data_IF_741016540667
#
_entry.id   IF_741016540667
#
_cell.length_a   1.000
_cell.length_b   1.000
_cell.length_c   1.000
_cell.angle_alpha   90.00
_cell.angle_beta   90.00
_cell.angle_gamma   90.00
#
_symmetry.space_group_name_H-M   'P 1'
#
loop_
_entity.id
_entity.type
_entity.pdbx_description
1 polymer ?
#
# COMPACT_ATOMS: atom_id res chain seq x y z
N UNK A 1 -1.08 -24.90 -0.77
CA UNK A 1 -1.66 -23.43 -1.22
C UNK A 1 -1.07 -22.47 -1.17
N UNK A 2 -0.51 -21.56 -2.27
CA UNK A 2 0.20 -20.76 -2.05
C UNK A 2 -0.60 -19.73 -1.98
N UNK A 3 -0.80 -18.30 -1.14
CA UNK A 3 -1.90 -17.51 -0.40
C UNK A 3 -0.72 -16.48 -0.91
N UNK A 4 -1.61 -15.11 -2.28
CA UNK A 4 -0.92 -13.74 -1.90
C UNK A 4 -0.40 -13.20 -0.56
N UNK A 5 0.68 -11.98 -0.23
CA UNK A 5 0.63 -11.56 0.67
C UNK A 5 -0.16 -10.50 0.27
N UNK A 6 -0.96 -9.69 1.18
CA UNK A 6 -2.13 -8.51 1.15
C UNK A 6 -1.33 -7.41 1.92
N UNK A 7 -1.20 -6.49 1.48
CA UNK A 7 -0.86 -5.32 1.73
C UNK A 7 -1.65 -3.62 1.51
N UNK A 8 -2.24 -3.43 2.57
CA UNK A 8 -2.81 -2.11 2.83
C UNK A 8 -1.55 -0.94 2.60
N UNK A 9 -1.83 0.16 1.40
CA UNK A 9 -1.23 1.55 2.24
C UNK A 9 -2.15 2.71 2.31
N UNK A 10 -1.96 2.99 3.69
CA UNK A 10 -2.84 3.60 4.62
C UNK A 10 -2.35 5.02 5.15
N UNK A 11 -2.63 6.16 4.98
CA UNK A 11 -2.42 7.29 5.63
C UNK A 11 -3.65 8.22 5.82
N UNK A 12 -3.96 8.93 6.70
CA UNK A 12 -5.31 9.60 6.50
C UNK A 12 -5.08 10.91 6.16
N UNK A 13 -3.68 11.69 5.96
CA UNK A 13 -2.86 12.49 5.29
C UNK A 13 -3.76 12.57 3.36
N UNK A 14 -3.88 13.53 2.66
CA UNK A 14 -4.12 13.53 1.10
C UNK A 14 -2.40 13.71 1.02
N UNK A 15 -2.23 13.40 -0.24
CA UNK A 15 -0.62 13.74 -1.10
C UNK A 15 0.17 13.12 -0.49
N UNK A 16 0.27 12.29 0.80
CA UNK A 16 1.75 11.87 1.15
C UNK A 16 2.23 10.67 0.47
N UNK A 17 1.52 10.76 -0.80
CA UNK A 17 2.56 9.59 -1.61
C UNK A 17 1.81 8.02 -1.45
N UNK A 18 0.66 7.90 -1.22
CA UNK A 18 0.13 6.73 -1.07
C UNK A 18 0.06 5.69 -2.24
N UNK A 19 -0.71 6.34 -3.31
CA UNK A 19 -1.24 6.07 -4.65
C UNK A 19 0.27 5.43 -5.45
N UNK A 20 0.73 6.51 -5.11
CA UNK A 20 2.57 6.69 -6.07
C UNK A 20 3.57 5.59 -5.33
N UNK A 21 3.26 5.25 -4.00
CA UNK A 21 4.24 3.79 -3.55
C UNK A 21 3.26 3.03 -3.78
N UNK A 22 1.98 2.58 -3.81
CA UNK A 22 1.37 1.68 -4.24
C UNK A 22 1.89 0.66 -5.56
N UNK A 23 1.68 1.81 -6.86
CA UNK A 23 1.54 1.55 -8.48
C UNK A 23 3.42 1.29 -7.93
N UNK A 24 4.07 2.01 -7.80
CA UNK A 24 5.69 2.03 -7.86
C UNK A 24 6.43 0.91 -7.03
N UNK A 25 5.78 0.59 -6.31
CA UNK A 25 5.92 -0.60 -4.86
C UNK A 25 5.62 -2.17 -5.93
N UNK A 26 4.27 -1.95 -6.59
CA UNK A 26 3.81 -3.06 -7.12
C UNK A 26 4.24 -3.36 -8.45
N UNK A 27 5.09 -2.09 -9.53
CA UNK A 27 5.59 -2.23 -10.37
C UNK A 27 7.49 -2.64 -9.90
N UNK A 28 8.05 -2.41 -8.89
CA UNK A 28 8.87 -2.67 -8.54
C UNK A 28 8.71 -4.33 -8.12
N UNK A 29 8.09 -4.90 -7.77
CA UNK A 29 7.62 -6.07 -6.83
C UNK A 29 7.65 -6.94 -8.71
N UNK A 30 7.06 -6.56 -9.28
CA UNK A 30 7.06 -7.14 -10.80
C UNK A 30 7.98 -7.59 -11.34
N UNK A 31 8.94 -6.31 -11.35
CA UNK A 31 10.41 -6.52 -11.70
C UNK A 31 11.39 -7.27 -11.02
N UNK A 32 10.92 -7.74 -9.61
CA UNK A 32 11.59 -8.63 -9.12
C UNK A 32 10.42 -10.23 -8.87
N UNK A 33 10.11 -10.70 -10.16
CA UNK A 33 9.65 -11.18 -10.37
C UNK A 33 8.14 -11.83 -9.55
N UNK A 34 7.66 -11.31 -9.32
CA UNK A 34 6.16 -11.54 -8.72
C UNK A 34 5.05 -11.20 -9.58
N UNK A 35 4.40 -11.98 -9.45
CA UNK A 35 2.35 -12.04 -10.16
C UNK A 35 2.40 -10.81 -8.89
N UNK A 36 1.79 -9.20 -9.26
CA UNK A 36 1.36 -8.36 -8.78
C UNK A 36 -0.09 -7.86 -9.25
N UNK A 37 -1.39 -7.73 -8.24
CA UNK A 37 -2.40 -7.52 -8.32
C UNK A 37 -2.22 -5.91 -7.58
N UNK A 38 -2.83 -4.38 -8.36
CA UNK A 38 -3.21 -3.64 -7.78
C UNK A 38 -4.48 -3.48 -7.51
N UNK A 39 -4.99 -2.83 -6.63
CA UNK A 39 -6.61 -2.62 -6.15
C UNK A 39 -6.94 -1.35 -5.71
N UNK A 40 -7.53 -0.29 -6.43
CA UNK A 40 -7.67 0.89 -6.47
C UNK A 40 -9.18 0.55 -5.54
N UNK A 41 -8.80 1.90 -3.76
CA UNK A 41 -10.04 1.90 -3.46
C UNK A 41 -10.21 3.22 -2.92
N UNK A 42 -9.80 3.97 -3.80
CA UNK A 42 -10.17 5.27 -3.61
C UNK A 42 -11.54 5.77 -4.63
N UNK A 43 -12.88 6.02 -3.56
CA UNK A 43 -13.81 6.46 -5.15
C UNK A 43 -12.89 7.85 -6.27
N UNK A 44 -12.15 8.25 -6.15
CA UNK A 44 -11.37 8.83 -6.99
C UNK A 44 -10.47 8.51 -8.03
N UNK A 45 -10.11 7.20 -8.04
CA UNK A 45 -9.97 6.18 -8.95
C UNK A 45 -7.95 7.47 -9.39
N UNK A 46 -7.94 7.83 -8.43
CA UNK A 46 -6.46 7.98 -8.74
C UNK A 46 -5.14 6.73 -9.01
N UNK A 47 -5.32 5.65 -8.72
CA UNK A 47 -4.64 4.85 -9.17
C UNK A 47 -4.93 4.35 -10.59
N UNK A 48 -6.42 4.30 -10.66
CA UNK A 48 -6.83 3.71 -11.78
C UNK A 48 -6.08 5.07 -13.09
N UNK A 49 -6.08 5.93 -12.74
CA UNK A 49 -5.67 7.13 -13.66
C UNK A 49 -3.96 7.75 -13.90
N UNK A 50 -3.95 7.03 -13.18
CA UNK A 50 -1.80 7.10 -12.62
C UNK A 50 -1.46 6.08 -13.34
N UNK A 51 -2.15 4.98 -13.73
CA UNK A 51 -1.59 4.18 -14.75
C UNK A 51 -2.15 4.19 -16.62
N UNK A 52 -3.07 5.23 -16.68
CA UNK A 52 -3.71 5.66 -17.55
C UNK A 52 -4.67 5.01 -17.95
N UNK A 53 -5.68 4.08 -16.96
CA UNK A 53 -6.57 3.48 -17.37
C UNK A 53 -7.95 4.11 -17.86
N UNK A 54 -8.41 3.72 -18.98
CA UNK A 54 -9.45 4.39 -19.82
C UNK A 54 -10.89 3.80 -19.30
N UNK A 55 -11.80 4.78 -19.20
CA UNK A 55 -13.18 3.53 -18.58
C UNK A 55 -13.57 2.08 -19.82
N UNK A 56 -13.29 2.66 -20.98
CA UNK A 56 -13.42 1.55 -22.13
C UNK A 56 -12.77 0.37 -21.90
N UNK A 57 -11.51 0.45 -21.26
CA UNK A 57 -10.58 -1.26 -21.06
C UNK A 57 -11.01 -1.95 -19.83
N UNK A 58 -12.03 -1.58 -19.13
CA UNK A 58 -13.19 -2.50 -18.31
C UNK A 58 -14.50 -2.44 -18.40
N UNK A 59 -14.96 -3.92 -17.48
CA UNK A 59 -16.59 -4.26 -17.62
C UNK A 59 -16.43 -3.80 -16.08
N UNK A 60 -16.16 -3.70 -15.68
CA UNK A 60 -16.45 -2.91 -14.00
C UNK A 60 -15.77 -2.97 -13.20
N UNK A 61 -15.76 -2.70 -12.16
CA UNK A 61 -14.86 -1.94 -11.13
C UNK A 61 -14.86 -2.47 -9.63
N UNK A 62 -13.90 -2.39 -9.27
CA UNK A 62 -13.74 -3.30 -7.36
C UNK A 62 -15.12 -2.14 -6.76
N UNK A 63 -16.04 -1.40 -6.94
CA UNK A 63 -17.22 -1.49 -6.84
C UNK A 63 -18.18 -2.24 -6.96
N UNK A 64 -18.26 -2.84 -8.34
CA UNK A 64 -19.02 -3.85 -8.84
C UNK A 64 -18.75 -5.49 -7.72
N UNK A 65 -17.73 -5.45 -7.62
CA UNK A 65 -16.71 -6.48 -7.22
C UNK A 65 -17.32 -6.76 -5.70
N UNK A 66 -17.24 -5.60 -5.05
CA UNK A 66 -17.99 -5.54 -3.48
C UNK A 66 -19.02 -5.30 -3.32
N UNK A 67 -20.14 -4.94 -4.10
CA UNK A 67 -21.31 -5.87 -4.88
C UNK A 67 -21.91 -6.94 -4.81
N UNK A 68 -20.64 -7.89 -5.55
CA UNK A 68 -20.66 -9.20 -5.79
C UNK A 68 -21.74 -9.39 -7.12
N UNK A 69 -21.35 -8.05 -7.73
CA UNK A 69 -21.89 -8.04 -9.45
C UNK A 69 -21.53 -9.15 -10.31
N UNK A 70 -20.09 -8.55 -9.89
CA UNK A 70 -19.44 -9.29 -10.90
C UNK A 70 -17.89 -9.92 -10.60
N UNK A 71 -17.67 -11.00 -11.00
CA UNK A 71 -15.82 -11.70 -10.38
C UNK A 71 -14.93 -10.67 -10.54
N UNK A 72 -14.05 -11.11 -9.50
CA UNK A 72 -12.88 -10.40 -9.25
C UNK A 72 -12.01 -10.14 -10.45
N UNK A 73 -11.88 -11.80 -10.96
CA UNK A 73 -11.55 -11.57 -12.35
C UNK A 73 -11.93 -11.27 -13.76
N UNK A 74 -12.77 -10.43 -13.77
CA UNK A 74 -13.37 -10.21 -14.90
C UNK A 74 -13.28 -8.96 -14.80
N UNK A 75 -12.90 -8.19 -14.19
CA UNK A 75 -12.66 -6.69 -13.71
C UNK A 75 -10.86 -6.30 -14.13
N UNK A 76 -10.33 -7.06 -13.80
CA UNK A 76 -9.00 -7.09 -14.56
C UNK A 76 -8.13 -6.40 -15.67
N UNK A 77 -7.56 -5.24 -15.48
CA UNK A 77 -6.97 -4.66 -16.38
C UNK A 77 -5.33 -5.02 -16.49
N UNK A 78 -4.62 -5.36 -17.18
CA UNK A 78 -3.13 -5.22 -17.21
C UNK A 78 -2.38 -4.33 -17.88
N UNK A 79 -1.34 -4.04 -17.43
CA UNK A 79 -0.47 -3.16 -17.89
C UNK A 79 0.85 -3.88 -18.11
N UNK A 80 1.31 -3.57 -19.55
CA UNK A 80 2.80 -4.11 -19.50
C UNK A 80 3.69 -3.14 -18.84
N UNK A 81 4.67 -3.58 -18.44
CA UNK A 81 5.38 -2.77 -18.25
C UNK A 81 7.07 -3.46 -18.62
N UNK A 82 7.69 -1.48 -19.19
CA UNK A 82 8.11 -1.59 -20.21
C UNK A 82 9.80 -2.63 -19.99
N UNK A 83 10.16 -2.68 -18.27
CA UNK A 83 10.63 -3.22 -18.47
C UNK A 83 10.93 -4.68 -18.80
N UNK A 84 12.19 -5.03 -19.19
CA UNK A 84 12.37 -6.93 -19.14
C UNK A 84 13.21 -7.66 -18.34
N UNK A 85 12.71 -8.65 -17.82
CA UNK A 85 13.50 -9.99 -16.78
C UNK A 85 14.06 -10.47 -17.89
N UNK A 86 14.97 -11.01 -18.51
CA UNK A 86 15.70 -11.66 -18.99
C UNK A 86 15.77 -13.11 -17.73
N UNK A 87 15.17 -14.05 -18.34
CA UNK A 87 15.02 -15.27 -16.95
C UNK A 87 15.61 -16.27 -18.40
N UNK A 88 16.39 -16.88 -18.11
CA UNK A 88 17.15 -18.54 -18.51
C UNK A 88 17.61 -17.58 -20.59
N UNK A 89 17.84 -16.99 -20.15
CA UNK A 89 18.27 -16.13 -21.39
C UNK A 89 16.79 -15.70 -22.56
N UNK A 90 15.56 -15.93 -21.83
CA UNK A 90 14.32 -15.97 -22.71
C UNK A 90 13.72 -14.38 -22.07
N UNK A 91 14.09 -13.14 -22.59
CA UNK A 91 12.62 -12.29 -22.26
C UNK A 91 11.63 -12.55 -22.18
N UNK A 92 11.28 -12.09 -20.78
CA UNK A 92 9.58 -11.90 -20.27
C UNK A 92 9.11 -10.57 -20.58
N UNK A 93 7.85 -10.54 -20.88
CA UNK A 93 7.04 -9.41 -20.60
C UNK A 93 6.50 -9.52 -19.21
N UNK A 94 6.34 -8.14 -18.60
CA UNK A 94 6.07 -7.95 -17.25
C UNK A 94 4.85 -7.45 -17.10
N UNK A 95 4.15 -8.24 -16.68
CA UNK A 95 2.97 -7.38 -16.72
C UNK A 95 2.30 -7.09 -15.11
N UNK A 96 1.74 -5.76 -15.12
CA UNK A 96 0.54 -5.38 -13.51
C UNK A 96 -0.23 -5.62 -14.11
N UNK A 97 -1.43 -6.39 -13.08
CA UNK A 97 -2.56 -6.64 -12.92
C UNK A 97 -3.26 -5.49 -12.00
N UNK A 98 -4.01 -4.64 -12.55
CA UNK A 98 -5.26 -3.67 -11.75
C UNK A 98 -6.81 -4.03 -11.71
N UNK A 99 -7.36 -3.87 -10.59
CA UNK A 99 -8.73 -3.29 -10.40
C UNK A 99 -9.38 -2.09 -10.21
N UNK A 100 -9.70 -1.13 -11.38
CA UNK A 100 -9.73 0.00 -11.13
C UNK A 100 -11.02 0.33 -10.43
N UNK A 101 -10.97 1.76 -10.03
CA UNK A 101 -12.01 2.23 -9.41
C UNK A 101 -12.33 3.87 -10.38
N UNK A 102 -13.67 3.61 -9.67
CA UNK A 102 -14.44 5.24 -10.38
C UNK A 102 -15.50 5.51 -8.74
N UNK A 103 -16.01 6.85 -9.48
CA UNK A 103 -17.25 7.51 -8.68
C UNK A 103 -17.77 6.70 -8.11
N UNK A 104 -18.33 5.82 -8.71
CA UNK A 104 -19.33 4.51 -8.42
C UNK A 104 -18.95 3.87 -6.99
N UNK A 105 -17.86 3.82 -6.52
CA UNK A 105 -17.70 3.46 -5.48
C UNK A 105 -18.26 3.93 -4.20
N UNK A 106 -17.99 5.52 -3.75
CA UNK A 106 -18.69 6.18 -2.87
C UNK A 106 -19.82 6.50 -2.72
N UNK A 107 -20.75 5.77 -3.87
CA UNK A 107 -22.10 5.51 -3.90
C UNK A 107 -22.71 4.18 -3.22
N UNK A 108 -21.79 3.26 -3.88
CA UNK A 108 -21.60 2.23 -3.18
C UNK A 108 -21.10 1.39 -2.11
N UNK A 109 -20.57 2.70 -1.36
CA UNK A 109 -20.39 2.73 0.22
C UNK A 109 -20.97 2.97 1.01
N UNK A 110 -22.47 3.69 0.48
CA UNK A 110 -23.28 3.88 1.25
C UNK A 110 -24.06 2.95 1.26
N UNK A 111 -24.31 2.08 -0.41
CA UNK A 111 -25.41 1.13 0.06
C UNK A 111 -25.01 -0.30 0.93
N UNK A 112 -23.06 -0.68 0.48
CA UNK A 112 -22.74 -1.58 1.37
C UNK A 112 -22.66 -1.39 2.95
N UNK A 113 -22.52 -0.23 3.50
CA UNK A 113 -23.13 -0.23 5.20
C UNK A 113 -23.49 -0.69 5.86
N UNK A 114 -24.96 -1.40 4.74
CA UNK A 114 -26.24 -2.08 5.36
C UNK A 114 -25.90 -3.45 5.13
N UNK A 115 -25.11 -4.12 4.28
CA UNK A 115 -25.12 -5.39 4.44
C UNK A 115 -24.19 -6.30 5.84
N UNK A 116 -24.62 -7.44 5.84
CA UNK A 116 -24.30 -8.34 6.76
C UNK A 116 -22.53 -8.53 6.32
N UNK A 117 -21.81 -8.76 7.93
CA UNK A 117 -20.10 -8.43 7.34
C UNK A 117 -19.64 -7.80 6.09
N UNK A 118 -20.02 -6.42 6.09
CA UNK A 118 -19.53 -5.19 5.06
C UNK A 118 -18.50 -4.94 5.49
N UNK A 119 -17.90 -5.39 6.68
CA UNK A 119 -16.02 -5.36 7.02
C UNK A 119 -15.32 -6.19 6.13
N UNK A 120 -16.06 -7.25 5.75
CA UNK A 120 -14.95 -8.42 5.20
C UNK A 120 -15.38 -9.01 3.53
N UNK A 121 -16.32 -7.86 3.01
CA UNK A 121 -16.52 -8.21 1.51
C UNK A 121 -15.37 -7.83 0.47
N UNK A 122 -14.18 -7.34 1.05
CA UNK A 122 -13.00 -7.46 0.16
C UNK A 122 -12.39 -8.62 0.62
N UNK A 123 -12.00 -8.76 1.92
CA UNK A 123 -11.30 -10.55 2.29
C UNK A 123 -11.90 -11.09 1.37
N UNK A 124 -13.26 -11.19 0.97
CA UNK A 124 -14.27 -12.49 0.74
C UNK A 124 -13.82 -12.46 -0.97
N UNK A 125 -14.23 -11.38 -1.85
CA UNK A 125 -13.62 -10.86 -2.85
C UNK A 125 -12.14 -11.21 -3.47
N UNK A 126 -11.58 -11.33 -3.12
CA UNK A 126 -9.88 -11.44 -3.12
C UNK A 126 -9.78 -12.73 -2.58
N UNK A 127 -9.98 -13.34 -1.80
CA UNK A 127 -10.19 -15.11 -1.12
C UNK A 127 -10.38 -15.93 -2.84
N UNK A 128 -10.90 -15.27 -3.64
CA UNK A 128 -11.64 -16.04 -5.35
C UNK A 128 -10.11 -16.36 -5.78
N UNK A 129 -9.22 -15.09 -6.17
CA UNK A 129 -8.03 -14.92 -6.81
C UNK A 129 -6.24 -14.84 -6.04
N UNK A 130 -6.97 -14.92 -4.87
CA UNK A 130 -5.41 -15.46 -3.82
C UNK A 130 -4.48 -15.81 -4.59
N UNK A 131 -5.05 -17.33 -5.16
CA UNK A 131 -3.75 -18.06 -5.99
C UNK A 131 -3.30 -17.76 -6.85
N UNK A 132 -3.56 -16.58 -7.66
CA UNK A 132 -3.64 -16.06 -8.88
C UNK A 132 -1.89 -14.94 -8.84
N UNK A 133 -1.96 -14.53 -7.69
CA UNK A 133 -0.98 -13.52 -7.02
C UNK A 133 -0.09 -13.59 -6.24
N UNK A 134 0.99 -13.45 -5.90
CA UNK A 134 2.00 -13.85 -5.41
C UNK A 134 1.69 -12.37 -3.72
N UNK A 135 1.65 -11.24 -5.01
CA UNK A 135 1.23 -9.82 -3.66
C UNK A 135 -0.18 -9.16 -4.56
N UNK A 136 -0.92 -8.46 -3.64
CA UNK A 136 -2.21 -7.82 -3.53
C UNK A 136 -1.96 -7.00 -2.92
N UNK A 137 -1.71 -5.29 -3.60
CA UNK A 137 -1.36 -4.07 -2.84
C UNK A 137 -3.05 -3.20 -2.80
N UNK A 138 -3.70 -2.89 -1.97
CA UNK A 138 -4.51 -2.06 -1.92
C UNK A 138 -4.65 -0.67 -1.29
N UNK A 139 -4.55 0.44 -2.39
CA UNK A 139 -4.54 1.93 -2.62
C UNK A 139 -5.92 2.42 -1.95
N UNK A 140 -5.59 2.50 -0.39
CA UNK A 140 -6.80 3.35 0.44
C UNK A 140 -6.74 4.87 -0.01
N UNK A 141 -8.16 5.26 0.42
CA UNK A 141 -8.09 6.82 -0.04
C UNK A 141 -7.88 6.73 1.75
N UNK A 142 -7.63 9.06 1.60
CA UNK A 142 -7.30 9.21 2.85
C UNK A 142 -8.60 8.99 3.71
N UNK A 143 -9.95 8.75 3.13
CA UNK A 143 -10.59 8.51 4.57
C UNK A 143 -10.64 7.17 5.28
N UNK A 144 -10.46 6.64 6.72
CA UNK A 144 -10.97 5.66 7.31
C UNK A 144 -12.71 5.62 7.20
N UNK A 145 -13.14 5.18 5.80
CA UNK A 145 -14.61 4.87 5.98
C UNK A 145 -14.77 3.39 5.88
N UNK A 146 -15.76 2.82 5.48
CA UNK A 146 -16.11 1.00 5.05
C UNK A 146 -14.97 0.45 4.34
N UNK A 147 -14.59 1.06 3.03
CA UNK A 147 -14.14 1.00 2.34
C UNK A 147 -12.43 0.50 2.44
N UNK A 148 -11.88 1.51 3.34
CA UNK A 148 -10.64 1.17 4.17
C UNK A 148 -10.78 0.13 5.02
N UNK A 149 -11.88 0.35 6.03
CA UNK A 149 -11.94 -1.06 6.48
C UNK A 149 -11.78 -2.51 6.34
N UNK A 150 -12.39 -2.33 4.95
CA UNK A 150 -12.45 -3.50 3.89
C UNK A 150 -10.94 -3.80 3.55
N UNK A 151 -10.11 -2.99 3.09
CA UNK A 151 -8.75 -2.95 2.75
C UNK A 151 -7.85 -3.70 4.40
N UNK A 152 -7.83 -3.00 5.34
CA UNK A 152 -7.43 -3.12 6.49
C UNK A 152 -7.93 -4.68 7.00
N UNK A 153 -9.25 -4.93 6.65
CA UNK A 153 -9.66 -6.30 7.13
C UNK A 153 -9.47 -7.42 6.31
N UNK A 154 -8.84 -7.63 4.68
CA UNK A 154 -8.35 -8.25 3.59
C UNK A 154 -6.68 -8.28 3.65
N UNK A 155 -6.51 -7.54 4.21
CA UNK A 155 -4.79 -7.04 4.84
C UNK A 155 -4.20 -7.70 5.31
N UNK A 156 -2.48 -8.54 5.44
CA UNK A 156 -1.98 -9.08 6.04
C UNK A 156 -1.24 -7.77 6.69
N UNK A 157 -0.93 -6.93 6.21
CA UNK A 157 0.01 -5.99 6.30
C UNK A 157 -0.51 -3.96 6.41
N UNK A 158 -0.12 -3.60 6.36
CA UNK A 158 -0.50 -2.24 6.83
C UNK A 158 0.95 -1.31 6.12
N UNK A 159 0.66 -1.06 5.62
CA UNK A 159 2.05 0.23 5.58
C UNK A 159 1.67 1.36 5.23
N UNK A 160 2.60 2.62 6.28
CA UNK A 160 1.93 4.02 6.64
C UNK A 160 2.84 4.75 6.00
N UNK A 161 2.88 5.42 4.21
CA UNK A 161 3.39 6.29 3.83
C UNK A 161 3.32 7.58 4.67
N UNK A 162 4.50 8.53 4.71
CA UNK A 162 4.84 9.64 6.07
C UNK A 162 5.08 10.64 5.32
N UNK A 163 4.78 11.53 5.07
CA UNK A 163 5.83 12.95 4.65
C UNK A 163 6.37 13.60 5.63
N UNK A 164 7.63 14.16 5.76
CA UNK A 164 8.36 14.95 6.84
C UNK A 164 8.25 16.38 6.85
N UNK A 165 6.70 16.60 7.63
CA UNK A 165 6.66 17.56 7.93
C UNK A 165 6.25 17.49 9.58
N UNK A 166 6.14 18.63 10.23
CA UNK A 166 6.28 19.07 11.54
C UNK A 166 4.86 18.62 12.03
N UNK A 167 3.78 18.69 11.00
CA UNK A 167 2.41 18.04 11.48
C UNK A 167 1.93 16.68 11.56
N UNK A 168 3.13 15.88 11.25
CA UNK A 168 2.78 14.42 11.05
C UNK A 168 3.24 13.55 12.16
N UNK A 169 3.49 13.97 13.21
CA UNK A 169 3.01 13.50 14.25
C UNK A 169 2.15 13.21 15.29
N UNK A 170 1.04 13.91 15.72
CA UNK A 170 -0.08 13.64 16.23
C UNK A 170 -1.00 13.01 15.15
N UNK A 171 -0.83 13.93 14.23
CA UNK A 171 -2.36 12.91 13.48
C UNK A 171 -1.63 11.31 12.91
N UNK A 172 -0.48 11.23 12.62
CA UNK A 172 -0.41 9.99 12.78
C UNK A 172 -0.60 8.60 14.17
N UNK A 173 -0.38 9.87 15.28
CA UNK A 173 -0.80 8.69 16.42
C UNK A 173 -2.08 8.57 16.74
N UNK A 174 -2.67 9.38 16.22
CA UNK A 174 -5.09 9.11 15.59
C UNK A 174 -5.04 8.36 14.83
N UNK A 175 -4.62 7.97 13.83
CA UNK A 175 -4.31 7.00 12.78
C UNK A 175 -4.15 5.59 13.31
N UNK A 176 -2.95 5.56 13.98
CA UNK A 176 -2.60 4.11 14.52
C UNK A 176 -3.55 3.39 15.22
N UNK A 177 -3.94 4.47 16.52
CA UNK A 177 -5.22 4.01 17.52
C UNK A 177 -6.23 3.50 16.61
N UNK A 178 -6.41 3.93 15.29
CA UNK A 178 -8.00 3.10 14.46
C UNK A 178 -7.35 2.00 14.06
N UNK A 179 -6.03 2.05 13.44
CA UNK A 179 -5.32 0.69 13.16
C UNK A 179 -5.73 -0.05 13.78
N UNK A 180 -4.84 -0.27 15.29
CA UNK A 180 -5.26 -0.66 16.33
C UNK A 180 -6.67 -1.57 16.74
N UNK A 181 -7.73 -0.27 16.57
CA UNK A 181 -9.12 -1.21 16.55
C UNK A 181 -9.15 -1.55 16.06
N UNK A 182 -8.72 -1.88 14.43
CA UNK A 182 -9.31 -2.55 13.49
C UNK A 182 -8.29 -3.77 13.57
N UNK A 183 -6.93 -4.00 13.65
CA UNK A 183 -6.20 -5.33 14.56
C UNK A 183 -7.59 -6.11 15.62
N UNK A 184 -7.71 -5.30 16.82
CA UNK A 184 -8.44 -5.94 17.64
C UNK A 184 -9.85 -6.72 17.26
N UNK A 185 -10.87 -5.13 16.24
CA UNK A 185 -12.12 -6.06 16.30
C UNK A 185 -12.27 -7.16 14.79
N UNK A 186 -11.74 -6.38 14.07
CA UNK A 186 -11.93 -6.69 12.76
C UNK A 186 -11.00 -8.07 11.94
N UNK A 187 -9.81 -7.82 12.43
CA UNK A 187 -8.51 -8.65 11.69
C UNK A 187 -7.31 -8.29 12.11
N UNK A 188 -7.52 -9.71 13.64
CA UNK A 188 -6.42 -10.02 14.36
C UNK A 188 -5.34 -10.40 13.95
N UNK A 189 -4.94 -10.80 12.21
CA UNK A 189 -4.16 -10.99 11.59
C UNK A 189 -3.13 -10.05 10.75
N UNK A 190 -4.09 -8.72 10.96
CA UNK A 190 -2.96 -7.29 10.67
C UNK A 190 -2.00 -7.32 11.28
N UNK A 191 -1.14 -7.00 10.28
CA UNK A 191 0.22 -6.02 11.70
C UNK A 191 0.98 -4.90 10.85
N UNK A 192 1.23 -4.00 11.39
CA UNK A 192 2.03 -3.18 10.84
C UNK A 192 2.98 -3.49 9.93
N UNK A 193 3.02 -3.36 8.72
CA UNK A 193 4.16 -3.72 7.53
C UNK A 193 5.27 -2.80 8.13
N UNK A 194 5.35 -1.24 8.21
CA UNK A 194 5.80 -0.23 8.51
C UNK A 194 5.38 0.95 8.05
N UNK A 195 6.40 1.91 8.74
CA UNK A 195 6.35 3.52 7.78
C UNK A 195 7.29 4.00 6.57
N UNK A 196 7.03 4.26 5.42
CA UNK A 196 7.79 4.42 4.64
C UNK A 196 7.93 5.98 4.23
N UNK A 197 9.12 6.61 4.84
CA UNK A 197 9.29 8.25 4.36
C UNK A 197 9.12 8.46 3.10
N UNK A 198 8.44 9.63 2.62
CA UNK A 198 8.24 10.01 1.48
C UNK A 198 8.40 11.15 1.29
N UNK A 199 8.82 12.04 -0.01
CA UNK A 199 8.96 12.96 -0.54
C UNK A 199 10.22 13.91 0.41
N UNK A 200 11.20 12.79 0.46
CA UNK A 200 12.16 12.99 1.39
C UNK A 200 12.96 14.74 0.24
N UNK A 201 13.40 15.50 1.02
CA UNK A 201 14.07 16.53 0.43
C UNK A 201 15.42 16.99 1.04
N UNK A 202 16.73 15.87 1.17
CA UNK A 202 18.14 16.06 1.60
C UNK A 202 18.43 17.70 2.20
N UNK A 203 17.77 18.23 1.26
CA UNK A 203 18.68 19.70 1.54
C UNK A 203 17.75 20.77 2.66
N UNK A 204 16.21 19.93 2.91
CA UNK A 204 15.84 20.63 4.19
C UNK A 204 16.35 20.13 5.23
N UNK A 205 16.77 20.94 6.44
CA UNK A 205 17.41 20.00 7.75
C UNK A 205 16.15 19.36 8.51
N UNK A 206 14.72 19.96 8.35
CA UNK A 206 13.53 20.14 8.80
C UNK A 206 13.64 18.49 8.75
N UNK A 207 13.61 17.99 6.97
CA UNK A 207 13.02 16.50 6.62
C UNK A 207 14.01 15.83 7.60
N UNK A 208 15.41 15.67 7.76
CA UNK A 208 15.98 15.20 8.50
C UNK A 208 15.85 14.90 9.97
N UNK A 209 15.18 15.75 10.63
CA UNK A 209 15.10 15.67 12.24
C UNK A 209 13.63 15.65 12.26
N UNK A 210 12.94 15.24 11.24
CA UNK A 210 11.57 14.44 11.56
C UNK A 210 11.57 12.80 11.13
N UNK A 211 12.83 12.80 10.32
CA UNK A 211 12.60 11.14 10.08
C UNK A 211 13.52 10.56 11.11
N UNK A 212 14.81 11.48 12.03
CA UNK A 212 15.24 10.75 12.79
C UNK A 212 14.23 10.44 14.05
N UNK A 213 13.68 11.68 14.36
CA UNK A 213 12.79 11.23 15.09
C UNK A 213 11.60 10.04 15.28
N UNK A 214 11.07 10.30 13.74
CA UNK A 214 9.91 8.83 13.92
C UNK A 214 11.18 7.56 13.44
N UNK A 215 12.15 7.43 13.44
CA UNK A 215 13.30 6.52 13.79
C UNK A 215 13.34 6.01 15.20
N UNK A 216 13.58 7.23 15.48
CA UNK A 216 13.74 6.94 17.45
C UNK A 216 12.76 6.29 17.74
N UNK A 217 11.00 7.33 17.41
CA UNK A 217 9.87 6.64 18.13
C UNK A 217 9.19 5.30 17.67
N UNK A 218 9.95 4.56 16.16
CA UNK A 218 8.94 3.75 15.69
C UNK A 218 10.10 2.12 15.60
N UNK A 219 11.28 2.60 15.71
CA UNK A 219 11.98 2.02 15.94
C UNK A 219 12.29 0.98 14.36
N UNK A 220 12.24 -0.40 14.41
CA UNK A 220 12.15 -1.27 13.64
C UNK A 220 11.20 -1.42 12.54
N UNK A 221 9.81 -0.34 12.95
CA UNK A 221 8.70 -0.40 11.80
C UNK A 221 9.19 0.46 11.12
N UNK A 222 9.92 1.52 11.12
CA UNK A 222 10.18 2.63 10.20
C UNK A 222 11.23 1.65 8.93
N UNK A 223 10.91 1.93 7.74
CA UNK A 223 11.51 1.20 6.85
C UNK A 223 12.93 2.49 6.89
N UNK A 224 13.78 1.82 6.12
CA UNK A 224 15.31 2.22 5.90
C UNK A 224 15.01 2.76 4.72
N UNK A 225 14.36 2.52 3.69
CA UNK A 225 14.56 3.27 2.17
C UNK A 225 13.69 4.84 2.55
N UNK A 226 14.47 5.32 1.75
CA UNK A 226 13.53 6.60 2.26
C UNK A 226 12.96 7.15 0.93
N UNK A 227 11.84 7.62 0.11
CA UNK A 227 11.62 7.67 -1.11
C UNK A 227 11.82 9.22 -1.18
N UNK A 228 12.37 10.01 -2.33
CA UNK A 228 13.39 11.49 -2.42
C UNK A 228 12.41 11.72 -2.92
N UNK A 229 12.67 13.19 -2.64
CA UNK A 229 11.46 13.67 -3.43
C UNK A 229 11.82 14.08 -5.07
N UNK A 230 10.91 13.51 -6.10
CA UNK A 230 11.87 13.39 -7.24
C UNK A 230 10.49 14.21 -8.20
N UNK A 231 11.19 14.28 -9.40
CA UNK A 231 10.02 15.58 -9.96
C UNK A 231 9.37 14.11 -11.32
N UNK A 232 10.26 13.26 -11.68
CA UNK A 232 9.95 12.20 -12.26
C UNK A 232 8.88 11.26 -12.09
N UNK A 233 8.89 11.47 -10.18
CA UNK A 233 7.93 10.77 -9.68
C UNK A 233 6.38 11.92 -9.85
N UNK A 234 6.41 12.55 -9.69
CA UNK A 234 5.76 13.79 -9.83
C UNK A 234 4.81 13.62 -11.38
N UNK A 235 5.73 13.70 -12.30
CA UNK A 235 5.54 13.72 -13.51
C UNK A 235 4.44 12.08 -14.31
N UNK A 236 5.01 11.39 -13.83
CA UNK A 236 5.03 9.97 -14.11
C UNK A 236 3.77 9.49 -14.43
N UNK A 237 2.51 10.10 -13.45
CA UNK A 237 0.96 9.75 -13.49
C UNK A 237 0.78 10.47 -14.96
N UNK A 238 1.09 12.16 -15.03
CA UNK A 238 0.37 12.59 -16.28
C UNK A 238 0.78 12.06 -17.77
N UNK A 239 1.53 10.50 -17.58
CA UNK A 239 2.12 10.12 -18.93
C UNK A 239 1.42 8.59 -18.80
N UNK A 240 0.43 8.19 -17.75
CA UNK A 240 -0.06 7.15 -17.29
C UNK A 240 0.92 5.74 -17.31
N UNK A 241 2.56 6.08 -16.68
CA UNK A 241 2.97 5.46 -16.65
C UNK A 241 3.54 5.10 -15.60
N UNK A 242 3.97 4.31 -14.63
CA UNK A 242 5.40 3.46 -13.47
C UNK A 242 6.42 4.27 -13.33
N UNK A 243 7.13 4.70 -12.39
CA UNK A 243 8.53 5.29 -13.04
C UNK A 243 9.62 4.57 -13.14
N UNK A 244 9.55 3.29 -13.35
CA UNK A 244 10.83 2.19 -13.85
C UNK A 244 10.45 2.47 -15.81
N UNK A 245 8.99 2.73 -16.33
CA UNK A 245 8.74 2.45 -17.82
C UNK A 245 9.08 4.05 -18.11
N UNK A 246 8.61 5.07 -17.36
CA UNK A 246 8.71 6.37 -17.27
C UNK A 246 10.20 6.86 -17.76
N UNK A 247 11.27 6.23 -16.32
CA UNK A 247 12.16 7.11 -15.77
C UNK A 247 13.43 5.95 -15.00
N UNK A 248 13.21 4.80 -15.86
CA UNK A 248 14.56 3.88 -14.98
C UNK A 248 15.77 3.96 -14.31
N UNK A 249 16.42 5.19 -14.78
CA UNK A 249 17.58 6.05 -14.20
C UNK A 249 17.20 6.64 -12.80
N UNK A 250 16.32 6.91 -12.60
CA UNK A 250 16.18 8.11 -11.77
C UNK A 250 16.22 7.62 -10.31
N UNK A 251 15.65 8.52 -9.53
CA UNK A 251 16.18 7.91 -8.28
C UNK A 251 14.80 7.25 -7.83
N UNK A 252 14.11 7.83 -8.03
CA UNK A 252 12.38 7.41 -7.98
C UNK A 252 12.45 6.04 -7.97
N UNK A 253 13.04 5.46 -9.40
CA UNK A 253 13.46 4.34 -9.60
C UNK A 253 14.09 3.41 -9.01
N UNK A 254 15.40 4.07 -8.43
CA UNK A 254 16.10 3.32 -7.51
C UNK A 254 15.50 2.91 -6.39
N UNK A 255 14.88 4.10 -5.82
CA UNK A 255 14.24 4.31 -4.29
C UNK A 255 12.90 3.24 -4.16
N UNK A 256 12.46 3.06 -5.04
CA UNK A 256 11.34 2.37 -5.25
C UNK A 256 11.76 0.93 -5.64
N UNK A 257 12.57 -0.18 -6.00
CA UNK A 257 13.27 -0.89 -6.21
C UNK A 257 13.67 -1.71 -4.73
N UNK A 258 14.35 -0.44 -4.24
CA UNK A 258 14.95 -0.48 -2.90
C UNK A 258 13.61 -1.18 -1.89
N UNK A 259 12.54 -0.33 -1.79
CA UNK A 259 11.44 -0.40 -1.22
C UNK A 259 10.72 -2.29 -1.23
N UNK A 260 10.83 -1.87 -2.53
CA UNK A 260 10.10 -3.68 -2.94
C UNK A 260 10.83 -4.67 -2.23
N UNK A 261 12.40 -4.64 -2.33
CA UNK A 261 13.23 -5.58 -1.83
C UNK A 261 13.23 -5.32 -0.24
N UNK A 262 12.70 -4.69 0.07
CA UNK A 262 12.50 -4.23 1.85
C UNK A 262 10.99 -4.72 2.21
N UNK A 263 9.89 -4.76 1.56
CA UNK A 263 8.71 -5.07 1.40
C UNK A 263 9.00 -6.69 1.48
N UNK A 264 9.30 -7.60 0.47
CA UNK A 264 9.72 -8.76 0.51
C UNK A 264 10.19 -9.29 1.63
N UNK A 265 11.47 -8.74 2.18
CA UNK A 265 12.46 -8.81 3.21
C UNK A 265 11.58 -9.08 4.71
N UNK A 266 10.24 -8.38 4.87
CA UNK A 266 10.05 -7.90 5.97
C UNK A 266 8.84 -8.84 6.30
N UNK A 267 9.48 -9.81 7.37
CA UNK A 267 8.57 -11.17 7.97
C UNK A 267 7.34 -10.34 8.88
N UNK A 268 6.05 -10.71 8.87
CA UNK A 268 5.26 -10.29 9.69
C UNK A 268 5.82 -9.64 11.08
N UNK A 269 5.93 -8.42 11.40
CA UNK A 269 6.31 -7.63 12.26
C UNK A 269 5.97 -8.38 13.77
N UNK A 270 6.29 -9.02 14.79
CA UNK A 270 6.28 -9.76 15.63
C UNK A 270 4.50 -9.00 16.78
N UNK A 271 3.59 -9.91 16.60
CA UNK A 271 2.38 -9.25 17.40
C UNK A 271 2.70 -8.40 18.83
N UNK A 272 3.70 -9.18 19.79
CA UNK A 272 4.12 -8.45 20.62
C UNK A 272 4.94 -7.42 20.90
N UNK A 273 4.90 -6.76 19.84
CA UNK A 273 5.67 -4.90 19.87
C UNK A 273 4.59 -3.99 20.56
N UNK A 274 2.87 -4.19 20.19
CA UNK A 274 1.86 -3.39 20.70
C UNK A 274 1.40 -4.09 21.28
N UNK A 275 1.39 -3.62 22.59
CA UNK A 275 0.09 -3.62 23.67
C UNK A 275 -0.05 -2.28 24.06
N UNK A 276 -1.60 -1.57 23.49
CA UNK A 276 -1.87 -0.19 23.66
C UNK A 276 -2.04 -0.26 24.83
N UNK A 277 -1.03 -0.80 25.86
CA UNK A 277 -0.90 0.57 27.26
C UNK A 277 0.28 1.56 27.37
N UNK A 278 -0.94 2.53 27.29
CA UNK A 278 0.12 3.87 27.66
C UNK A 278 1.50 4.70 26.61
N UNK A 279 0.84 4.11 25.32
CA UNK A 279 2.12 4.99 24.04
C UNK A 279 3.16 5.03 24.09
N UNK A 280 3.68 4.16 24.92
CA UNK A 280 5.48 4.22 24.85
C UNK A 280 6.24 2.89 24.52
N UNK A 281 6.67 2.77 23.21
CA UNK A 281 7.70 1.80 22.88
C UNK A 281 8.81 1.66 23.21
N UNK A 282 8.75 0.61 24.48
CA UNK A 282 10.45 0.68 25.16
C UNK A 282 10.76 -0.82 24.64
N UNK A 283 11.77 -0.83 23.77
CA UNK A 283 12.57 -1.83 23.53
C UNK A 283 12.56 -2.99 24.80
N UNK A 284 12.60 -4.23 24.40
CA UNK A 284 13.25 -5.25 25.26
C UNK A 284 14.50 -5.29 25.66
N UNK A 285 14.90 -4.92 25.73
CA UNK A 285 16.23 -4.59 26.28
C UNK A 285 16.55 -4.29 28.19
N UNK A 286 15.67 -3.97 28.65
CA UNK A 286 15.85 -3.22 30.13
C UNK A 286 15.62 -4.03 30.83
N UNK A 287 15.33 -5.62 30.45
CA UNK A 287 15.02 -6.51 31.62
C UNK A 287 15.95 -7.78 32.08
N UNK A 288 17.50 -7.40 31.80
CA UNK A 288 18.14 -8.23 31.89
C UNK A 288 19.40 -7.10 32.82
N UNK A 289 18.73 -6.21 33.30
CA UNK A 289 19.74 -5.14 34.58
C UNK A 289 18.65 -4.89 35.78
N UNK A 290 18.15 -5.98 36.51
CA UNK A 290 18.23 -5.91 37.99
C UNK A 290 17.64 -7.53 38.45
N UNK A 291 18.62 -7.69 39.37
CA UNK A 291 18.75 -8.65 40.53
C UNK A 291 19.22 -10.12 39.71
#
# INVERSE_FOLDING_TARGET
MHQAETAAFLNHKGGVGKTTSVVNAGAGLTILGKRVLLVDLDPQGHLTDFLGITPDEYTGTISNVLRGDIHPRDTIVTRDLSARLCINGEESRLALSVIPADSNLAESEMSLAYRAEKEHLLKRAMGRISNDFDYILFDCSPSLGLISINALAAARKVFIPVQTEYLALSSLEGLLKKIEFIMDEVNQDLVIGGFIATRFDKRKVLGRTVIEALKERFGALFLDTIIRENIALAESPGVGKDIFSYRPRSYGAQDYLNLSLEIIGRAAADKNLFSVERGVITSNTDSVAAV
#
